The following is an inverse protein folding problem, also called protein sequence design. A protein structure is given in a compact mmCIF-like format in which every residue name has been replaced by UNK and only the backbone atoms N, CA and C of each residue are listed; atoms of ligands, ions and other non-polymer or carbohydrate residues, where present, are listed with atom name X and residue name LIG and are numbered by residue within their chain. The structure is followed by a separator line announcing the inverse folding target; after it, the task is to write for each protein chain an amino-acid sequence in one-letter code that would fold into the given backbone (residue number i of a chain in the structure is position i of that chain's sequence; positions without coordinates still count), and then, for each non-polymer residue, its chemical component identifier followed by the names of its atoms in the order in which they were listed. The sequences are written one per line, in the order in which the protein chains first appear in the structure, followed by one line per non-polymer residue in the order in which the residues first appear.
data_IF_447230724401
#
_entry.id   IF_447230724401
#
_cell.length_a   1.000
_cell.length_b   1.000
_cell.length_c   1.000
_cell.angle_alpha   90.00
_cell.angle_beta   90.00
_cell.angle_gamma   90.00
#
_symmetry.space_group_name_H-M   'P 1'
#
loop_
_entity.id
_entity.type
_entity.pdbx_description
1 polymer ?
#
# COMPACT_ATOMS: atom_id res chain seq x y z
N UNK A 1 -20.25 -17.38 -15.36
CA UNK A 1 -20.20 -17.23 -14.26
C UNK A 1 -18.89 -16.21 -14.53
N UNK A 2 -19.20 -15.02 -14.82
CA UNK A 2 -17.79 -14.10 -14.88
C UNK A 2 -18.09 -13.32 -13.14
N UNK A 3 -16.49 -13.73 -13.03
CA UNK A 3 -16.08 -13.72 -11.61
C UNK A 3 -15.57 -12.34 -11.35
N UNK A 4 -16.37 -11.11 -11.37
CA UNK A 4 -15.37 -9.49 -11.30
C UNK A 4 -14.52 -9.15 -10.73
N UNK A 5 -14.61 -10.22 -9.72
CA UNK A 5 -13.26 -10.15 -8.62
C UNK A 5 -12.06 -10.35 -9.07
N UNK A 6 -12.00 -11.04 -10.18
CA UNK A 6 -10.48 -11.79 -10.47
C UNK A 6 -10.13 -10.47 -12.26
N UNK A 7 -11.01 -9.68 -12.52
CA UNK A 7 -10.96 -9.04 -13.56
C UNK A 7 -10.01 -7.29 -13.38
N UNK A 8 -10.48 -6.92 -12.10
CA UNK A 8 -9.05 -5.81 -11.25
C UNK A 8 -7.87 -6.73 -11.12
N UNK A 9 -7.26 -6.77 -11.94
CA UNK A 9 -5.68 -7.17 -11.39
C UNK A 9 -5.09 -6.35 -10.04
N UNK A 10 -5.04 -7.33 -8.85
CA UNK A 10 -5.07 -6.35 -7.70
C UNK A 10 -3.66 -5.93 -7.87
N UNK A 11 -2.58 -6.21 -8.29
CA UNK A 11 -1.67 -5.73 -8.47
C UNK A 11 -1.37 -4.15 -9.64
N UNK A 12 -2.12 -4.20 -10.28
CA UNK A 12 -2.24 -3.25 -11.11
C UNK A 12 -3.01 -1.76 -10.27
N UNK A 13 -4.07 -2.32 -9.75
CA UNK A 13 -5.21 -1.64 -8.32
C UNK A 13 -3.93 -1.23 -7.75
N UNK A 14 -3.13 -2.08 -7.06
CA UNK A 14 -2.32 -1.33 -6.09
C UNK A 14 -1.04 -0.46 -6.47
N UNK A 15 -0.73 -1.11 -7.30
CA UNK A 15 0.16 0.15 -8.22
C UNK A 15 -0.44 1.28 -8.58
N UNK A 16 -1.78 1.55 -9.52
CA UNK A 16 -2.24 3.05 -9.20
C UNK A 16 -2.36 3.38 -8.03
N UNK A 17 -2.77 2.66 -7.18
CA UNK A 17 -3.39 3.55 -5.86
C UNK A 17 -1.88 4.11 -5.62
N UNK A 18 -1.33 3.35 -5.37
CA UNK A 18 0.44 3.76 -5.12
C UNK A 18 0.82 5.37 -5.84
N UNK A 19 0.80 4.80 -7.06
CA UNK A 19 1.06 6.11 -7.78
C UNK A 19 0.38 7.57 -7.58
N UNK A 20 -0.91 7.31 -7.38
CA UNK A 20 -1.99 7.96 -6.95
C UNK A 20 -1.74 9.07 -5.86
N UNK A 21 -1.24 8.06 -4.42
CA UNK A 21 -1.31 8.53 -3.32
C UNK A 21 0.07 9.20 -3.49
N UNK A 22 1.16 8.80 -3.74
CA UNK A 22 2.97 9.33 -3.37
C UNK A 22 3.05 9.42 -4.96
N UNK A 23 2.63 10.38 -6.14
CA UNK A 23 3.39 10.49 -6.62
C UNK A 23 4.79 11.32 -6.83
N UNK A 24 4.96 11.68 -5.69
CA UNK A 24 6.56 12.06 -5.06
C UNK A 24 7.38 11.36 -4.18
N UNK A 25 6.76 10.35 -4.23
CA UNK A 25 7.77 9.14 -3.22
C UNK A 25 6.31 8.65 -2.06
N UNK A 26 6.95 7.43 -1.29
CA UNK A 26 5.95 7.13 0.18
C UNK A 26 6.48 8.07 1.67
N UNK A 27 4.90 8.80 1.81
CA UNK A 27 5.28 9.47 3.02
C UNK A 27 4.55 8.47 3.62
N UNK A 28 4.36 8.96 5.10
CA UNK A 28 4.06 8.09 6.88
C UNK A 28 2.66 8.71 6.13
N UNK A 29 1.50 7.86 6.60
CA UNK A 29 0.19 8.59 6.49
C UNK A 29 -0.34 9.11 8.16
N UNK A 30 0.99 8.58 8.82
CA UNK A 30 0.53 8.87 10.34
C UNK A 30 1.36 9.94 10.67
N UNK A 31 2.84 10.56 10.29
CA UNK A 31 3.42 11.99 10.30
C UNK A 31 3.75 12.76 9.64
N UNK A 32 3.30 12.27 8.23
CA UNK A 32 3.33 13.07 7.20
C UNK A 32 4.99 12.45 6.66
N UNK A 33 6.02 11.65 7.78
CA UNK A 33 7.51 12.01 7.01
C UNK A 33 7.72 11.00 5.64
N UNK A 34 8.68 11.41 5.18
CA UNK A 34 9.35 10.87 3.72
C UNK A 34 9.96 9.39 4.31
N UNK A 35 10.80 9.64 5.62
CA UNK A 35 11.87 8.49 5.81
C UNK A 35 10.47 7.28 6.18
N UNK A 36 10.42 6.42 5.49
CA UNK A 36 10.17 5.63 5.09
C UNK A 36 10.97 3.97 4.88
N UNK A 37 11.15 2.87 5.19
CA UNK A 37 11.66 1.87 4.90
C UNK A 37 10.60 0.57 4.22
N UNK A 38 10.93 0.32 2.89
CA UNK A 38 9.93 -1.17 2.97
C UNK A 38 10.03 -2.27 2.89
N UNK A 39 9.50 -2.86 3.95
CA UNK A 39 9.85 -4.02 4.64
C UNK A 39 9.25 -5.19 3.82
N UNK A 40 9.34 -5.01 2.40
CA UNK A 40 9.04 -6.00 1.49
C UNK A 40 7.42 -6.68 1.47
N UNK A 41 7.12 -7.35 0.65
CA UNK A 41 5.58 -7.79 0.59
C UNK A 41 4.86 -9.20 1.03
N UNK A 42 3.08 -8.43 1.59
CA UNK A 42 2.94 -10.00 2.48
C UNK A 42 2.87 -11.32 1.61
N UNK A 43 3.21 -12.71 2.28
CA UNK A 43 3.27 -14.00 1.31
C UNK A 43 2.11 -14.14 1.03
N UNK A 44 0.62 -13.45 1.13
CA UNK A 44 -0.58 -14.07 0.63
C UNK A 44 -0.53 -13.04 -0.32
N UNK A 45 -0.48 -11.73 -0.56
CA UNK A 45 -0.58 -10.82 -1.39
C UNK A 45 0.80 -9.74 -1.77
N UNK A 46 1.46 -10.54 -2.73
CA UNK A 46 2.86 -10.54 -3.08
C UNK A 46 3.07 -8.61 -3.55
N UNK A 47 1.60 -8.09 -4.20
CA UNK A 47 1.68 -7.06 -4.40
C UNK A 47 1.10 -5.90 -3.19
N UNK A 48 0.53 -6.02 -2.15
CA UNK A 48 0.57 -5.57 -0.71
C UNK A 48 2.18 -4.95 -0.22
N UNK A 49 2.43 -4.12 -0.60
CA UNK A 49 4.02 -3.34 -0.03
C UNK A 49 3.53 -3.12 1.14
N UNK A 50 4.71 -3.49 2.14
CA UNK A 50 4.37 -3.01 3.98
C UNK A 50 5.87 -2.08 3.94
N UNK A 51 5.36 -1.06 4.38
CA UNK A 51 6.58 0.30 4.93
C UNK A 51 6.68 0.09 6.33
N UNK A 52 7.39 1.00 6.50
CA UNK A 52 7.56 1.13 8.20
C UNK A 52 8.43 2.52 8.25
N UNK A 53 7.78 3.45 8.53
CA UNK A 53 7.93 4.75 9.18
C UNK A 53 9.21 4.98 10.05
N UNK A 54 10.07 4.94 9.68
CA UNK A 54 11.53 5.93 10.57
C UNK A 54 11.15 6.53 11.78
N UNK A 55 10.55 7.64 11.23
CA UNK A 55 9.59 8.93 11.85
C UNK A 55 8.42 8.52 13.12
N UNK A 56 7.48 7.83 13.42
CA UNK A 56 6.80 7.22 14.15
C UNK A 56 6.27 6.16 14.42
N UNK A 57 7.74 5.34 13.66
CA UNK A 57 7.78 3.44 14.23
C UNK A 57 6.58 2.54 13.61
N UNK A 58 5.70 3.20 12.97
CA UNK A 58 4.28 2.72 12.62
C UNK A 58 4.49 1.81 11.46
N UNK A 59 3.69 0.77 11.17
CA UNK A 59 3.95 0.11 10.14
C UNK A 59 2.57 0.13 9.48
N UNK A 60 2.58 0.92 8.08
CA UNK A 60 1.53 0.60 6.87
C UNK A 60 1.92 0.34 5.75
N UNK A 61 1.01 -0.01 5.28
CA UNK A 61 0.65 -0.07 3.74
C UNK A 61 0.49 0.32 2.80
N UNK A 62 -0.09 0.25 1.38
CA UNK A 62 -0.57 1.03 0.35
C UNK A 62 -1.84 1.03 0.79
N UNK A 63 -2.79 0.36 1.29
CA UNK A 63 -4.21 -0.02 1.42
C UNK A 63 -4.28 1.35 2.81
N UNK A 64 -3.31 1.37 3.89
CA UNK A 64 -3.37 1.83 5.04
C UNK A 64 -3.79 2.97 5.01
N UNK A 65 -5.46 3.29 5.35
CA UNK A 65 -5.78 4.39 5.23
C UNK A 65 -6.77 4.70 4.35
N UNK A 66 -6.99 3.74 3.44
CA UNK A 66 -7.73 3.76 2.56
C UNK A 66 -8.91 2.96 2.66
N UNK A 67 -10.51 2.66 1.65
CA UNK A 67 -11.65 1.99 2.01
C UNK A 67 -11.43 0.84 2.16
N UNK A 68 -10.38 0.07 1.06
CA UNK A 68 -9.60 -1.44 0.74
C UNK A 68 -8.74 -1.73 1.80
N UNK A 69 -8.58 -0.92 3.47
CA UNK A 69 -7.86 -1.78 4.58
C UNK A 69 -8.39 -3.01 4.96
N UNK A 70 -9.94 -3.44 4.76
CA UNK A 70 -10.78 -4.21 5.47
C UNK A 70 -11.01 -5.31 4.39
N UNK A 71 -10.63 -5.57 3.37
CA UNK A 71 -11.11 -6.21 2.22
C UNK A 71 -9.74 -7.83 2.40
#
# INVERSE_FOLDING_TARGET
MINLQNLLDDVRCYETVRQLRWPDGVHCPHCGAANVTKQGHDTTQPARQKYRCAGCHRSFDDLTGTVLAGH
#
